data_IF_320531481345
#
_entry.id   IF_320531481345
#
_cell.length_a   1.000
_cell.length_b   1.000
_cell.length_c   1.000
_cell.angle_alpha   90.00
_cell.angle_beta   90.00
_cell.angle_gamma   90.00
#
_symmetry.space_group_name_H-M   'P 1'
#
loop_
_entity.id
_entity.type
_entity.pdbx_description
1 polymer ?
#
# COMPACT_ATOMS: atom_id res chain seq x y z
N UNK A 1 13.29 27.61 -23.81
CA UNK A 1 13.80 27.68 -22.29
C UNK A 1 12.71 26.42 -21.47
N UNK A 2 11.91 25.92 -22.28
CA UNK A 2 10.98 25.19 -20.87
C UNK A 2 11.31 23.52 -21.00
N UNK A 3 12.61 23.15 -21.80
CA UNK A 3 12.99 21.94 -21.48
C UNK A 3 13.26 21.31 -20.58
N UNK A 4 14.67 21.78 -19.83
CA UNK A 4 15.17 22.50 -19.28
C UNK A 4 14.38 22.17 -17.94
N UNK A 5 13.63 23.03 -17.48
CA UNK A 5 12.88 22.79 -16.15
C UNK A 5 12.14 21.65 -15.88
N UNK A 6 11.44 20.84 -17.21
CA UNK A 6 10.55 19.98 -17.42
C UNK A 6 11.50 19.27 -17.30
N UNK A 7 12.98 18.56 -17.56
CA UNK A 7 13.86 17.95 -17.36
C UNK A 7 14.23 17.23 -15.69
N UNK A 8 14.11 18.76 -15.06
CA UNK A 8 14.40 18.92 -13.75
C UNK A 8 13.36 18.18 -12.77
N UNK A 9 11.99 18.69 -13.20
CA UNK A 9 11.09 18.06 -12.58
C UNK A 9 11.31 16.39 -12.35
N UNK A 10 11.38 15.93 -13.75
CA UNK A 10 11.23 14.24 -13.95
C UNK A 10 12.19 13.71 -13.15
N UNK A 11 13.69 14.37 -13.23
CA UNK A 11 14.78 13.57 -12.42
C UNK A 11 14.23 13.63 -10.72
N UNK A 12 13.60 15.23 -10.10
CA UNK A 12 13.60 15.01 -9.06
C UNK A 12 12.27 14.16 -8.53
N UNK A 13 11.27 13.53 -9.30
CA UNK A 13 10.13 12.71 -9.46
C UNK A 13 10.95 11.22 -9.41
N UNK A 14 11.06 11.14 -9.94
CA UNK A 14 12.35 9.68 -9.87
C UNK A 14 13.14 9.11 -9.03
N UNK A 15 14.17 10.14 -8.40
CA UNK A 15 14.80 9.73 -7.55
C UNK A 15 14.12 10.27 -6.47
N UNK A 16 13.14 10.92 -5.79
CA UNK A 16 11.98 10.88 -4.66
C UNK A 16 11.43 9.28 -4.72
N UNK A 17 10.89 8.73 -5.73
CA UNK A 17 9.96 7.99 -6.29
C UNK A 17 10.83 6.38 -6.04
N UNK A 18 12.51 6.71 -6.16
CA UNK A 18 13.54 5.50 -5.61
C UNK A 18 14.02 5.88 -4.42
N UNK A 19 14.14 6.81 -4.00
CA UNK A 19 14.02 6.47 -2.57
C UNK A 19 13.00 6.39 -1.57
N UNK A 20 11.59 6.75 -1.86
CA UNK A 20 10.30 6.21 -1.18
C UNK A 20 10.42 4.64 -1.20
N UNK A 21 10.30 3.80 -2.47
CA UNK A 21 10.35 2.55 -2.92
C UNK A 21 11.64 2.13 -2.10
N UNK A 22 12.45 2.60 -2.10
CA UNK A 22 14.08 1.87 -1.05
C UNK A 22 13.62 2.13 0.06
N UNK A 23 12.76 2.91 1.13
CA UNK A 23 12.49 3.39 2.24
C UNK A 23 11.33 2.19 2.76
N UNK A 24 10.60 2.39 1.72
CA UNK A 24 9.60 1.14 1.77
C UNK A 24 9.76 -0.09 1.54
N UNK A 25 10.76 -0.75 1.03
CA UNK A 25 11.98 -2.05 1.09
C UNK A 25 12.10 -2.48 2.16
N UNK A 26 13.07 -1.45 2.93
CA UNK A 26 13.51 -1.67 4.51
C UNK A 26 12.38 -2.06 5.16
N UNK A 27 11.44 -0.69 5.35
CA UNK A 27 10.24 -1.09 6.12
C UNK A 27 9.50 -2.14 6.07
N UNK A 28 9.55 -3.06 5.20
CA UNK A 28 9.25 -4.39 4.99
C UNK A 28 9.54 -5.80 5.94
N UNK A 29 10.27 -5.29 5.87
CA UNK A 29 12.01 -5.91 6.99
C UNK A 29 11.05 -5.71 8.76
N UNK A 30 10.56 -4.72 8.67
CA UNK A 30 10.46 -4.63 10.22
C UNK A 30 8.83 -4.46 9.93
N UNK A 31 8.35 -6.10 10.46
CA UNK A 31 6.66 -6.62 10.16
C UNK A 31 6.27 -7.73 11.60
N UNK A 32 5.10 -7.15 12.13
CA UNK A 32 4.12 -8.18 13.10
C UNK A 32 3.77 -8.82 12.20
N UNK A 33 3.83 -10.52 11.52
CA UNK A 33 3.26 -11.23 10.90
C UNK A 33 1.76 -11.76 11.76
N UNK A 34 0.19 -11.39 10.99
CA UNK A 34 -0.72 -11.93 11.88
C UNK A 34 -1.29 -13.11 10.75
N UNK A 35 -1.12 -12.99 9.36
CA UNK A 35 -1.94 -13.47 8.86
C UNK A 35 -1.26 -15.45 9.13
N UNK A 36 -0.06 -15.11 9.11
CA UNK A 36 0.54 -16.28 9.81
C UNK A 36 0.35 -17.33 10.58
N UNK A 37 -0.26 -16.47 11.73
CA UNK A 37 -0.16 -17.08 13.04
C UNK A 37 -1.78 -17.57 13.15
N UNK A 38 -2.53 -17.16 12.22
CA UNK A 38 -4.10 -17.72 11.87
C UNK A 38 -4.06 -18.90 10.97
N UNK A 39 -2.69 -19.38 10.28
CA UNK A 39 -2.69 -20.44 9.52
C UNK A 39 -3.01 -20.45 7.99
N UNK A 40 -3.07 -18.74 8.45
CA UNK A 40 -2.84 -18.17 6.27
C UNK A 40 -2.33 -18.12 5.69
N UNK A 41 -1.73 -17.69 4.41
CA UNK A 41 -1.06 -17.65 3.29
C UNK A 41 -0.43 -15.90 3.56
N UNK A 42 0.13 -15.21 4.79
CA UNK A 42 0.32 -14.01 4.55
C UNK A 42 -0.10 -12.94 5.47
N UNK A 43 0.10 -11.54 5.27
CA UNK A 43 -0.55 -10.56 6.15
C UNK A 43 0.09 -10.69 7.44
N UNK A 44 0.68 -8.96 7.26
CA UNK A 44 1.64 -8.57 8.39
C UNK A 44 1.33 -6.73 8.40
N UNK A 45 1.34 -6.57 9.87
CA UNK A 45 1.46 -5.09 10.33
C UNK A 45 2.82 -4.61 9.66
N UNK A 46 2.95 -3.27 9.29
CA UNK A 46 4.22 -2.65 8.87
C UNK A 46 3.56 -1.43 8.51
N UNK A 47 4.84 0.10 8.05
CA UNK A 47 4.87 0.90 8.00
C UNK A 47 5.11 1.07 6.34
N UNK A 48 4.98 0.07 5.65
CA UNK A 48 5.14 0.43 4.06
C UNK A 48 4.92 1.33 3.07
N UNK A 49 3.30 1.54 3.58
CA UNK A 49 2.15 2.09 2.97
C UNK A 49 2.46 3.82 3.37
N UNK A 50 2.97 4.05 4.45
CA UNK A 50 3.59 5.61 4.26
C UNK A 50 4.86 6.26 3.56
N UNK A 51 5.60 5.73 2.98
CA UNK A 51 6.01 6.20 2.07
C UNK A 51 5.75 6.14 0.36
N UNK A 52 5.06 5.37 0.47
CA UNK A 52 4.13 5.33 -0.89
C UNK A 52 2.99 6.25 -0.96
N UNK A 53 2.56 6.24 -0.09
CA UNK A 53 0.74 7.48 -0.15
C UNK A 53 1.76 8.64 -0.12
N UNK A 54 2.68 9.24 0.77
CA UNK A 54 3.61 10.28 0.86
C UNK A 54 3.74 11.02 -0.51
N UNK A 55 4.41 9.65 -1.32
CA UNK A 55 5.00 10.23 -2.62
C UNK A 55 3.55 10.31 -3.37
N UNK A 56 2.59 9.25 -3.65
CA UNK A 56 1.21 9.39 -4.39
C UNK A 56 0.74 10.64 -4.03
N UNK A 57 0.95 11.25 -2.58
CA UNK A 57 0.43 12.65 -2.33
C UNK A 57 0.58 14.05 -2.96
N UNK A 58 2.11 13.66 -3.17
CA UNK A 58 3.11 14.95 -3.52
C UNK A 58 3.22 15.02 -5.38
N UNK A 59 3.17 13.23 -5.79
CA UNK A 59 3.18 13.63 -6.97
C UNK A 59 2.08 13.32 -8.27
N UNK A 60 1.04 13.06 -7.46
CA UNK A 60 -0.23 12.27 -7.57
C UNK A 60 -0.76 10.72 -7.92
N UNK A 61 -1.90 10.65 -8.15
CA UNK A 61 -2.15 9.21 -8.44
C UNK A 61 -1.32 8.25 -9.34
N UNK A 62 -1.37 9.11 -10.55
CA UNK A 62 -0.75 8.03 -11.55
C UNK A 62 0.93 7.70 -11.32
N UNK A 63 1.91 8.60 -10.44
CA UNK A 63 3.19 8.51 -10.12
C UNK A 63 3.08 7.14 -8.75
N UNK A 64 2.03 7.67 -8.09
CA UNK A 64 1.71 6.88 -6.75
C UNK A 64 1.70 5.21 -7.36
N UNK A 65 1.10 5.15 -8.11
CA UNK A 65 0.04 3.83 -8.93
C UNK A 65 1.66 3.12 -9.30
N UNK A 66 2.38 3.54 -10.14
CA UNK A 66 3.42 3.57 -10.45
C UNK A 66 4.83 2.74 -9.35
N UNK A 67 4.43 3.77 -8.79
CA UNK A 67 5.71 3.22 -7.91
C UNK A 67 5.44 2.30 -6.49
N UNK A 68 3.90 2.45 -6.35
CA UNK A 68 3.19 1.21 -5.84
C UNK A 68 3.23 0.35 -6.59
N UNK A 69 3.31 -0.17 -7.85
CA UNK A 69 3.37 -1.48 -8.62
C UNK A 69 4.94 -1.58 -8.55
N UNK A 70 5.46 -0.81 -8.79
CA UNK A 70 7.20 -1.19 -8.77
C UNK A 70 7.68 -1.83 -7.36
N UNK A 71 7.12 -1.38 -6.23
CA UNK A 71 7.58 -1.55 -4.99
C UNK A 71 6.88 -2.81 -5.00
N UNK A 72 5.35 -3.07 -5.24
CA UNK A 72 4.66 -4.33 -5.11
C UNK A 72 6.01 -6.03 -5.33
N UNK A 73 6.42 -5.21 -6.84
CA UNK A 73 6.80 -6.52 -7.42
C UNK A 73 8.44 -6.53 -6.60
N UNK A 74 9.02 -5.60 -6.66
CA UNK A 74 10.31 -5.79 -5.87
C UNK A 74 10.18 -6.78 -4.14
N UNK A 75 9.11 -6.26 -3.88
CA UNK A 75 8.87 -6.60 -2.39
C UNK A 75 8.33 -7.82 -2.18
N UNK A 76 7.84 -8.58 -3.24
CA UNK A 76 8.10 -10.19 -3.31
C UNK A 76 9.17 -10.89 -3.82
N UNK A 77 10.13 -10.46 -4.50
CA UNK A 77 11.31 -10.95 -4.52
C UNK A 77 12.65 -10.53 -3.72
N UNK A 78 12.40 -9.14 -2.81
CA UNK A 78 13.29 -9.14 -1.91
C UNK A 78 12.85 -9.31 -0.40
N UNK A 79 11.37 -9.16 0.02
CA UNK A 79 11.48 -8.77 1.64
C UNK A 79 10.04 -10.40 1.98
N UNK A 80 10.71 -11.80 1.08
CA UNK A 80 9.70 -12.50 1.28
C UNK A 80 8.82 -12.89 0.93
N UNK A 81 8.25 -12.67 -0.14
CA UNK A 81 7.27 -12.81 -0.94
C UNK A 81 6.08 -14.33 -0.88
N UNK A 82 5.14 -14.42 -0.61
CA UNK A 82 4.51 -15.70 -0.47
C UNK A 82 3.40 -15.77 -1.29
N UNK A 83 3.32 -16.58 -2.66
CA UNK A 83 2.41 -16.53 -3.17
C UNK A 83 1.99 -18.12 -3.61
N UNK A 84 0.74 -18.33 -4.19
CA UNK A 84 0.20 -19.89 -4.44
C UNK A 84 0.40 -19.84 -5.69
N UNK A 85 0.44 -19.05 -6.82
CA UNK A 85 0.37 -19.06 -8.25
C UNK A 85 0.66 -17.39 -8.61
N UNK A 86 1.11 -17.78 -9.89
CA UNK A 86 2.06 -16.36 -10.49
C UNK A 86 0.59 -14.74 -10.55
N UNK A 87 -0.83 -15.56 -10.63
CA UNK A 87 -1.78 -14.59 -10.05
C UNK A 87 -1.53 -13.90 -8.88
N UNK A 88 -1.76 -14.78 -8.19
CA UNK A 88 -1.29 -14.45 -6.45
C UNK A 88 -0.36 -13.53 -6.68
N UNK A 89 0.20 -13.85 -6.81
CA UNK A 89 2.51 -12.21 -7.31
C UNK A 89 1.71 -11.09 -7.91
N UNK A 90 0.95 -11.28 -8.84
CA UNK A 90 0.62 -9.82 -8.95
C UNK A 90 -0.86 -9.24 -8.50
N UNK A 91 -1.61 -9.76 -8.14
CA UNK A 91 -2.76 -9.68 -7.31
C UNK A 91 -2.36 -8.50 -5.74
N UNK A 92 -1.91 -10.01 -5.26
CA UNK A 92 -1.57 -9.17 -3.59
C UNK A 92 -0.27 -8.63 -3.39
N UNK A 93 0.56 -8.26 -4.76
CA UNK A 93 1.99 -7.68 -4.24
C UNK A 93 1.79 -6.28 -5.47
N UNK A 94 2.21 -6.61 -6.60
CA UNK A 94 1.89 -5.75 -7.65
C UNK A 94 0.83 -4.68 -7.85
N UNK A 95 -0.52 -5.24 -7.87
CA UNK A 95 -1.65 -4.45 -8.08
C UNK A 95 -1.99 -3.91 -6.77
N UNK A 96 -1.97 -4.84 -5.57
CA UNK A 96 -2.65 -4.45 -4.70
C UNK A 96 -1.37 -2.85 -3.70
N UNK A 97 -0.22 -3.10 -3.49
CA UNK A 97 0.61 -2.06 -4.02
C UNK A 97 0.11 -1.23 -5.10
N UNK A 98 -0.22 -0.77 -6.33
CA UNK A 98 -0.36 0.37 -6.99
C UNK A 98 -1.34 0.64 -6.75
N UNK A 99 -2.55 -0.06 -5.80
CA UNK A 99 -3.73 0.37 -5.48
C UNK A 99 -3.59 1.65 -4.03
N UNK A 100 -2.56 1.58 -3.60
CA UNK A 100 -1.94 2.55 -2.67
C UNK A 100 -2.02 4.16 -3.28
N UNK A 101 -1.29 3.94 -4.17
CA UNK A 101 -1.62 5.35 -5.23
C UNK A 101 -2.17 5.89 -5.30
N UNK A 102 -3.47 5.13 -5.24
CA UNK A 102 -5.32 5.87 -5.18
C UNK A 102 -5.19 7.50 -4.12
N UNK A 103 -4.09 7.03 -2.92
CA UNK A 103 -4.17 8.48 -2.36
C UNK A 103 -3.67 9.38 -2.95
N UNK A 104 -2.70 9.57 -3.88
CA UNK A 104 -2.56 10.58 -4.91
C UNK A 104 -3.85 11.29 -5.39
N UNK A 105 -5.19 10.71 -5.18
CA UNK A 105 -6.31 11.33 -6.09
C UNK A 105 -6.46 12.91 -5.20
N UNK A 106 -6.33 12.52 -3.90
CA UNK A 106 -6.05 14.02 -2.58
C UNK A 106 -5.43 14.92 -2.67
N UNK A 107 -4.25 14.88 -3.89
CA UNK A 107 -3.29 15.45 -3.76
C UNK A 107 -4.30 16.87 -4.38
N UNK A 108 -3.89 18.15 -3.88
CA UNK A 108 -4.58 19.55 -3.36
C UNK A 108 -2.76 20.51 -4.04
N UNK A 109 -2.51 21.34 -5.12
CA UNK A 109 -1.95 21.98 -5.23
C UNK A 109 -1.33 23.08 -4.14
N UNK A 110 -2.23 23.05 -3.70
CA UNK A 110 -1.39 24.59 -2.60
C UNK A 110 -0.68 24.18 -1.65
N UNK A 111 -1.50 22.62 -0.96
CA UNK A 111 -1.07 22.24 0.56
C UNK A 111 -1.33 20.53 -0.09
N UNK A 112 -0.63 19.89 -0.90
CA UNK A 112 -0.34 18.52 -0.99
C UNK A 112 -0.97 17.43 0.49
N UNK A 113 -0.40 17.70 1.11
CA UNK A 113 -0.29 16.78 2.93
C UNK A 113 -1.33 17.18 3.62
N UNK A 114 -2.07 18.52 3.18
CA UNK A 114 -3.48 19.03 4.00
C UNK A 114 -3.71 17.65 4.36
N UNK A 115 -4.46 16.87 3.35
CA UNK A 115 -5.49 15.71 3.59
C UNK A 115 -4.72 14.36 3.88
N UNK A 116 -3.54 14.16 4.36
CA UNK A 116 -2.69 12.91 4.36
C UNK A 116 -3.31 12.24 4.75
N UNK A 117 -4.04 12.35 6.25
CA UNK A 117 -4.75 11.28 6.87
C UNK A 117 -5.92 10.55 6.02
N UNK A 118 -6.58 11.61 5.25
CA UNK A 118 -7.36 10.94 4.47
C UNK A 118 -7.37 10.22 3.22
N UNK A 119 -6.08 10.70 2.91
CA UNK A 119 -5.54 9.90 1.81
C UNK A 119 -5.00 8.50 2.18
N UNK A 120 -4.24 8.41 3.27
CA UNK A 120 -3.90 7.29 3.80
C UNK A 120 -5.25 6.21 4.07
N UNK A 121 -6.31 6.68 4.55
CA UNK A 121 -8.00 5.81 4.15
C UNK A 121 -8.50 5.32 3.16
N UNK A 122 -8.14 6.22 1.74
CA UNK A 122 -8.39 5.94 0.88
C UNK A 122 -7.45 4.98 0.18
N UNK A 123 -5.92 4.89 0.32
CA UNK A 123 -5.15 4.18 -0.31
C UNK A 123 -4.99 3.10 0.68
N UNK A 124 -5.13 2.93 1.34
CA UNK A 124 -5.55 1.69 2.08
C UNK A 124 -6.83 0.86 1.75
N UNK A 125 -7.65 1.74 2.09
CA UNK A 125 -9.04 1.02 1.52
C UNK A 125 -8.92 0.29 -0.14
N UNK A 126 -8.50 1.16 -0.81
CA UNK A 126 -8.14 0.61 -2.42
C UNK A 126 -7.02 -0.33 -2.11
N UNK A 127 -5.70 -0.72 -1.33
CA UNK A 127 -5.69 -2.02 -1.51
C UNK A 127 -6.21 -2.99 -0.85
N UNK A 128 -7.25 -2.69 0.27
CA UNK A 128 -7.50 -3.78 0.84
C UNK A 128 -8.85 -4.40 -0.24
N UNK A 129 -9.48 -3.52 -1.24
CA UNK A 129 -10.50 -4.17 -2.04
C UNK A 129 -9.89 -5.39 -2.92
N UNK A 130 -8.08 -4.79 -3.13
CA UNK A 130 -7.89 -5.80 -4.17
C UNK A 130 -7.25 -7.24 -3.65
N UNK A 131 -7.20 -7.24 -2.51
CA UNK A 131 -6.86 -8.14 -1.37
C UNK A 131 -8.07 -8.89 -1.56
N UNK A 132 -9.45 -8.27 -1.07
CA UNK A 132 -10.42 -8.84 -1.23
C UNK A 132 -11.08 -9.70 -2.58
N UNK A 133 -10.32 -8.91 -3.35
CA UNK A 133 -10.56 -9.29 -4.65
C UNK A 133 -9.86 -10.57 -4.97
N UNK A 134 -8.87 -10.57 -4.47
CA UNK A 134 -7.66 -12.20 -4.50
C UNK A 134 -8.19 -13.10 -4.01
N UNK A 135 -8.97 -12.60 -2.52
CA UNK A 135 -9.19 -13.66 -1.49
C UNK A 135 -10.73 -14.53 -2.13
N UNK A 136 -11.67 -13.68 -2.29
CA UNK A 136 -12.87 -14.09 -3.19
C UNK A 136 -12.50 -15.50 -4.17
N UNK A 137 -11.33 -14.73 -5.27
CA UNK A 137 -11.29 -15.17 -6.50
C UNK A 137 -10.04 -16.60 -6.04
N UNK A 138 -8.88 -15.53 -6.18
CA UNK A 138 -7.62 -16.97 -6.04
C UNK A 138 -7.56 -17.72 -4.94
N UNK A 139 -8.18 -17.12 -3.46
CA UNK A 139 -7.82 -18.11 -2.40
C UNK A 139 -8.97 -18.28 -2.06
N UNK A 140 -10.20 -18.72 -2.60
CA UNK A 140 -11.26 -19.23 -2.53
C UNK A 140 -11.78 -20.63 -2.23
N UNK A 141 -10.52 -21.27 -2.87
CA UNK A 141 -10.14 -23.02 -2.70
C UNK A 141 -9.67 -23.17 -1.85
N UNK A 142 -8.93 -22.45 -0.76
CA UNK A 142 -7.89 -22.36 0.57
C UNK A 142 -8.62 -22.31 1.82
N UNK A 143 -10.14 -21.70 1.46
CA UNK A 143 -11.09 -21.23 2.73
C UNK A 143 -10.81 -22.32 3.62
N UNK A 144 -10.60 -22.45 5.38
CA UNK A 144 -10.95 -23.17 6.17
C UNK A 144 -12.65 -23.50 6.64
N UNK A 145 -13.03 -24.34 7.06
CA UNK A 145 -13.87 -24.49 7.72
C UNK A 145 -14.65 -23.65 8.83
N UNK A 146 -13.27 -23.33 9.67
CA UNK A 146 -13.52 -22.39 10.95
C UNK A 146 -12.26 -21.03 11.00
N UNK A 147 -12.54 -19.95 11.19
CA UNK A 147 -11.59 -18.94 11.29
C UNK A 147 -11.80 -17.81 12.20
N UNK A 148 -11.01 -18.12 13.29
CA UNK A 148 -11.08 -16.98 14.98
C UNK A 148 -12.24 -17.56 15.48
N UNK A 149 -12.29 -18.96 15.55
CA UNK A 149 -13.34 -19.28 16.30
C UNK A 149 -15.07 -18.98 15.74
N UNK A 150 -14.81 -18.41 14.21
CA UNK A 150 -15.97 -18.89 13.55
C UNK A 150 -16.03 -19.70 12.20
N UNK A 151 -17.17 -19.97 12.17
CA UNK A 151 -17.84 -21.31 10.87
C UNK A 151 -17.57 -20.71 9.60
N UNK A 152 -16.74 -20.56 8.53
CA UNK A 152 -16.74 -19.87 7.55
C UNK A 152 -17.80 -20.45 6.42
N UNK A 153 -18.81 -19.49 5.72
CA UNK A 153 -19.76 -19.88 5.33
C UNK A 153 -19.61 -19.17 4.01
N UNK A 154 -18.52 -18.62 3.57
CA UNK A 154 -18.45 -18.54 2.28
C UNK A 154 -17.47 -17.71 2.13
N UNK A 155 -16.00 -17.55 0.69
CA UNK A 155 -14.79 -16.97 0.35
C UNK A 155 -15.31 -15.45 1.18
N UNK A 156 -16.24 -15.16 0.62
CA UNK A 156 -16.77 -13.51 0.52
C UNK A 156 -16.08 -13.50 2.18
N UNK A 157 -17.39 -14.31 3.54
CA UNK A 157 -17.01 -13.77 4.41
C UNK A 157 -15.80 -13.95 4.82
N UNK A 158 -14.72 -14.96 4.83
CA UNK A 158 -13.75 -15.52 5.02
C UNK A 158 -12.56 -14.07 4.70
N UNK A 159 -12.77 -13.72 3.52
CA UNK A 159 -11.66 -12.70 2.80
C UNK A 159 -11.78 -11.13 3.59
N UNK A 160 -13.31 -10.98 3.81
CA UNK A 160 -13.25 -9.53 4.32
C UNK A 160 -12.73 -9.92 6.02
N UNK A 161 -13.01 -11.15 6.96
CA UNK A 161 -12.09 -11.38 8.06
C UNK A 161 -10.61 -11.29 8.02
N UNK A 162 -9.96 -12.12 7.03
CA UNK A 162 -8.98 -12.01 6.86
C UNK A 162 -7.96 -11.68 6.46
N UNK A 163 -8.51 -10.86 5.95
CA UNK A 163 -7.44 -9.32 4.83
C UNK A 163 -8.14 -8.15 6.28
N UNK A 164 -9.41 -8.59 7.03
CA UNK A 164 -9.40 -7.16 8.09
C UNK A 164 -8.31 -7.29 9.14
N UNK A 165 -7.79 -8.68 9.43
CA UNK A 165 -7.05 -8.51 11.01
C UNK A 165 -5.63 -8.02 10.59
N UNK A 166 -5.17 -7.87 9.55
CA UNK A 166 -4.41 -6.82 9.09
C UNK A 166 -4.20 -5.39 8.70
N UNK A 167 -5.01 -5.25 7.38
CA UNK A 167 -5.32 -4.36 6.89
C UNK A 167 -6.05 -3.46 7.67
N UNK A 168 -7.02 -3.86 8.75
CA UNK A 168 -7.27 -2.46 9.49
C UNK A 168 -6.46 -2.38 10.26
N UNK A 169 -5.48 -2.80 10.93
CA UNK A 169 -4.96 -2.39 12.11
C UNK A 169 -3.32 -1.44 10.92
N UNK A 170 -3.11 -2.17 10.41
CA UNK A 170 -2.39 -1.47 9.47
C UNK A 170 -3.03 0.29 8.54
N UNK A 171 -4.47 -0.06 8.30
CA UNK A 171 -4.72 1.62 7.95
C UNK A 171 -4.89 2.70 9.30
N UNK A 172 -5.67 2.07 10.29
CA UNK A 172 -5.82 2.66 11.20
C UNK A 172 -4.10 3.35 11.98
N UNK A 173 -3.15 2.54 11.62
CA UNK A 173 -1.57 3.21 12.13
C UNK A 173 -1.01 4.10 10.75
N UNK A 174 -1.45 3.77 9.98
CA UNK A 174 -1.23 4.71 8.41
C UNK A 174 -1.71 5.87 8.65
N UNK A 175 -3.05 6.09 9.01
CA UNK A 175 -4.09 7.34 9.42
C UNK A 175 -3.15 7.99 10.68
N UNK A 176 -3.09 7.33 11.81
CA UNK A 176 -2.22 7.55 12.70
C UNK A 176 -0.92 8.70 12.08
N UNK A 177 -0.22 7.51 11.99
CA UNK A 177 1.32 8.52 11.38
C UNK A 177 1.14 9.15 10.59
N UNK A 178 0.59 9.10 9.32
CA UNK A 178 0.11 10.45 8.51
C UNK A 178 -0.76 11.78 8.83
N UNK A 179 -1.47 11.37 10.25
CA UNK A 179 -1.81 13.08 10.62
C UNK A 179 -0.74 13.41 11.54
N UNK A 180 0.53 12.60 11.82
CA UNK A 180 1.50 13.71 12.62
C UNK A 180 2.87 14.17 11.52
N UNK A 181 2.35 13.48 9.98
CA UNK A 181 3.49 14.17 9.24
C UNK A 181 2.89 15.09 8.48
N UNK A 182 1.23 15.47 8.52
CA UNK A 182 1.45 16.93 7.91
C UNK A 182 1.88 17.67 7.83
N UNK A 183 2.41 18.10 9.45
CA UNK A 183 3.46 19.41 9.88
C UNK A 183 4.43 19.36 9.07
N UNK A 184 4.85 18.38 9.37
CA UNK A 184 6.95 18.11 9.43
C UNK A 184 6.91 18.30 7.32
N UNK A 185 5.63 17.58 6.93
CA UNK A 185 5.67 17.18 5.56
C UNK A 185 5.44 18.70 4.39
N UNK A 186 4.69 19.19 5.13
CA UNK A 186 3.85 20.65 5.15
C UNK A 186 5.71 21.73 4.44
N UNK A 187 6.70 21.13 5.23
CA UNK A 187 7.71 22.11 5.34
C UNK A 187 8.82 22.14 4.04
N UNK A 188 7.88 20.30 3.41
CA UNK A 188 8.83 19.87 1.97
C UNK A 188 8.83 21.23 0.86
N UNK A 189 9.86 21.41 -0.13
CA UNK A 189 9.57 22.15 -1.12
C UNK A 189 8.22 21.65 -2.13
N UNK A 190 7.43 22.65 -2.80
CA UNK A 190 6.54 22.43 -3.36
C UNK A 190 6.55 21.24 -4.33
N UNK A 191 6.42 20.02 -4.98
CA UNK A 191 6.17 19.76 -6.29
C UNK A 191 5.77 20.67 -7.31
N UNK A 192 6.95 21.11 -8.42
CA UNK A 192 7.22 21.63 -9.48
C UNK A 192 6.02 21.00 -10.38
#
# INVERSE_FOLDING_TARGET
MNSTASSRTATHRLAEGGICIALALVLSYIKIPIGLSFGGFGGSINLVMIPLILFAVRWGAPWGILAGFAFGTLKYFFAEGTAINWVSIIFDYSIAYAAVGCAGLLRARENPYGKLPLAALVGCFARFVIHFISGVSVYAQYMPEEFMGLTMTSPVFYSVLYNGTYMLPNTILAIVLCALLVKPAGKLPKAE
#
